data_IF_137024490903
#
_entry.id   IF_137024490903
#
_cell.length_a   1.000
_cell.length_b   1.000
_cell.length_c   1.000
_cell.angle_alpha   90.00
_cell.angle_beta   90.00
_cell.angle_gamma   90.00
#
_symmetry.space_group_name_H-M   'P 1'
#
loop_
_entity.id
_entity.type
_entity.pdbx_description
1 polymer ?
#
# COMPACT_ATOMS: atom_id res chain seq x y z
N UNK A 1 -1.38 4.31 -15.91
CA UNK A 1 -1.91 2.69 -15.94
C UNK A 1 -2.26 2.42 -14.57
N UNK A 2 -3.69 1.64 -14.85
CA UNK A 2 -3.67 0.65 -13.45
C UNK A 2 -2.97 0.34 -12.63
N UNK A 3 -2.69 0.26 -11.64
CA UNK A 3 -2.13 -0.03 -10.65
C UNK A 3 -2.46 -1.55 -10.89
N UNK A 4 -1.09 -3.12 -10.84
CA UNK A 4 -1.84 -4.18 -10.53
C UNK A 4 -2.06 -4.81 -8.92
N UNK A 5 -2.77 -5.12 -8.53
CA UNK A 5 -2.79 -6.19 -7.83
C UNK A 5 -2.20 -7.28 -7.42
N UNK A 6 -1.05 -7.35 -6.78
CA UNK A 6 -0.46 -9.18 -6.84
C UNK A 6 -0.46 -9.76 -5.63
N UNK A 7 -0.65 -11.33 -5.91
CA UNK A 7 -0.95 -12.10 -4.59
C UNK A 7 0.41 -11.77 -3.45
N UNK A 8 0.35 -12.26 -2.16
CA UNK A 8 0.88 -12.48 -1.43
C UNK A 8 0.72 -13.76 -1.07
N UNK A 9 2.09 -14.99 -0.90
CA UNK A 9 1.73 -16.01 -0.87
C UNK A 9 2.72 -16.53 0.34
N UNK A 10 2.04 -17.14 1.62
CA UNK A 10 2.21 -17.93 2.44
C UNK A 10 3.28 -18.74 2.14
N UNK A 11 4.52 -18.51 2.50
CA UNK A 11 5.56 -19.74 2.25
C UNK A 11 6.04 -19.73 3.64
N UNK A 12 6.83 -21.12 4.10
CA UNK A 12 7.61 -21.62 4.57
C UNK A 12 9.23 -21.71 4.41
N UNK A 13 9.21 -21.76 3.51
CA UNK A 13 11.09 -21.81 2.54
C UNK A 13 10.48 -21.30 1.52
N UNK A 14 11.46 -20.79 0.39
CA UNK A 14 11.30 -21.25 -0.75
C UNK A 14 12.70 -21.98 -1.14
N UNK A 15 12.78 -23.10 -2.34
CA UNK A 15 13.44 -23.55 -3.22
C UNK A 15 13.22 -23.62 -4.58
N UNK A 16 14.83 -23.58 -5.45
CA UNK A 16 14.52 -22.87 -7.06
C UNK A 16 14.11 -22.22 -7.29
N UNK A 17 14.09 -21.36 -6.48
CA UNK A 17 13.43 -19.90 -7.58
C UNK A 17 14.57 -18.77 -7.60
N UNK A 18 14.50 -18.13 -8.60
CA UNK A 18 15.89 -17.58 -9.09
C UNK A 18 15.25 -16.19 -9.76
N UNK A 19 15.90 -15.39 -9.71
CA UNK A 19 15.56 -13.73 -10.99
C UNK A 19 16.34 -14.65 -12.44
N UNK A 20 15.27 -14.01 -12.68
CA UNK A 20 15.98 -14.05 -14.21
C UNK A 20 16.03 -12.30 -15.21
N UNK A 21 16.68 -12.45 -16.15
CA UNK A 21 16.98 -11.19 -16.61
C UNK A 21 15.74 -11.17 -17.84
N UNK A 22 15.29 -10.28 -17.20
CA UNK A 22 14.04 -9.68 -17.76
C UNK A 22 13.84 -8.11 -18.81
N UNK A 23 13.25 -7.74 -19.68
CA UNK A 23 13.21 -6.75 -19.95
C UNK A 23 11.80 -5.65 -19.75
N UNK A 24 11.00 -6.06 -19.06
CA UNK A 24 9.74 -5.60 -17.95
C UNK A 24 10.16 -5.08 -16.83
N UNK A 25 10.09 -3.90 -17.25
CA UNK A 25 10.18 -2.78 -15.48
C UNK A 25 8.60 -2.90 -15.15
N UNK A 26 9.38 -3.10 -13.85
CA UNK A 26 8.07 -3.32 -12.08
C UNK A 26 8.48 -2.01 -11.24
N UNK A 27 7.42 -1.45 -11.03
CA UNK A 27 7.21 -0.94 -9.81
C UNK A 27 6.86 -1.76 -8.56
N UNK A 28 7.53 -2.79 -7.57
CA UNK A 28 7.16 -2.99 -6.65
C UNK A 28 6.60 -2.34 -5.50
N UNK A 29 4.98 -1.98 -5.11
CA UNK A 29 4.97 -1.58 -3.57
C UNK A 29 4.59 -3.03 -2.84
N UNK A 30 4.27 -2.92 -1.49
CA UNK A 30 4.36 -3.68 -0.56
C UNK A 30 3.96 -3.19 0.69
N UNK A 31 2.52 -2.74 0.77
CA UNK A 31 1.43 -2.37 2.07
C UNK A 31 1.75 -3.09 3.18
N UNK A 32 1.99 -3.22 4.21
CA UNK A 32 1.95 -3.14 5.38
C UNK A 32 0.96 -3.31 6.43
N UNK A 33 -0.14 -3.96 6.50
CA UNK A 33 -1.59 -3.46 7.43
C UNK A 33 -1.12 -4.39 8.96
N UNK A 34 -0.23 -5.03 8.87
CA UNK A 34 -0.10 -5.87 9.87
C UNK A 34 0.77 -5.34 11.55
N UNK A 35 0.86 -5.52 12.48
CA UNK A 35 1.40 -4.33 13.70
C UNK A 35 2.97 -5.40 13.50
N UNK A 36 3.16 -6.15 12.48
CA UNK A 36 4.59 -7.00 12.33
C UNK A 36 5.76 -6.25 11.67
N UNK A 37 6.77 -5.86 12.09
CA UNK A 37 7.62 -5.92 11.02
C UNK A 37 8.14 -6.56 9.75
N UNK A 38 8.75 -6.20 8.63
CA UNK A 38 9.42 -7.37 7.88
C UNK A 38 10.61 -6.90 7.50
N UNK A 39 11.53 -7.69 6.96
CA UNK A 39 12.57 -7.47 5.96
C UNK A 39 12.54 -8.11 4.79
N UNK A 40 12.59 -6.85 3.53
CA UNK A 40 12.48 -7.38 1.91
C UNK A 40 13.36 -7.52 1.69
N UNK A 41 13.44 -8.91 1.00
CA UNK A 41 14.61 -9.30 0.56
C UNK A 41 14.80 -9.94 -0.99
N UNK A 42 15.00 -9.72 -2.20
CA UNK A 42 15.39 -10.00 -3.76
C UNK A 42 15.92 -10.87 -3.60
N UNK A 43 15.17 -12.12 -4.32
CA UNK A 43 16.11 -13.57 -4.62
C UNK A 43 16.63 -13.31 -6.07
N UNK A 44 17.95 -12.97 -5.78
CA UNK A 44 19.05 -12.96 -6.81
C UNK A 44 19.43 -14.05 -7.77
N UNK A 45 20.19 -14.22 -9.18
CA UNK A 45 19.95 -15.23 -10.05
C UNK A 45 20.62 -16.29 -9.76
N UNK A 46 21.25 -16.56 -8.73
CA UNK A 46 22.05 -17.64 -8.06
C UNK A 46 20.68 -18.54 -7.35
N UNK A 47 19.60 -17.33 -6.56
CA UNK A 47 18.78 -17.82 -6.15
C UNK A 47 19.18 -17.82 -4.32
N UNK A 48 20.09 -16.65 -3.97
CA UNK A 48 20.02 -16.26 -3.14
C UNK A 48 19.74 -14.74 -2.68
N UNK A 49 19.19 -14.76 -1.18
CA UNK A 49 18.30 -13.79 -0.85
C UNK A 49 19.17 -12.39 -0.51
N UNK A 50 18.93 -11.48 -0.85
CA UNK A 50 19.92 -10.30 -1.20
C UNK A 50 18.41 -9.23 -0.53
N UNK A 51 19.56 -8.29 0.55
CA UNK A 51 18.64 -7.46 1.09
C UNK A 51 19.03 -6.35 0.36
N UNK A 52 17.12 -5.56 0.53
CA UNK A 52 16.67 -4.58 -0.21
C UNK A 52 16.98 -2.70 0.44
N UNK A 53 17.61 -3.09 1.68
CA UNK A 53 18.39 -2.03 2.51
C UNK A 53 16.91 -1.73 3.46
N UNK A 54 15.74 -1.95 3.08
CA UNK A 54 14.76 -0.89 3.74
C UNK A 54 14.00 -2.21 4.85
N UNK A 55 13.74 -2.16 6.40
CA UNK A 55 12.80 -3.14 6.66
C UNK A 55 11.35 -2.22 7.02
N UNK A 56 10.45 -3.17 6.17
CA UNK A 56 8.77 -2.66 6.11
C UNK A 56 8.43 -2.52 7.53
N UNK A 57 8.15 -1.58 7.69
CA UNK A 57 7.63 -0.87 9.02
C UNK A 57 6.12 -1.55 9.21
N UNK A 58 5.56 -2.03 10.29
CA UNK A 58 4.17 -1.43 10.31
C UNK A 58 3.04 -1.28 10.23
N UNK A 59 2.43 -0.98 9.65
CA UNK A 59 1.47 -0.24 8.98
C UNK A 59 1.98 0.96 8.06
N UNK A 60 2.99 0.21 7.48
CA UNK A 60 4.26 1.39 6.03
C UNK A 60 4.21 0.25 5.01
N UNK A 61 4.57 1.15 3.57
CA UNK A 61 5.10 0.98 2.64
C UNK A 61 6.56 0.48 2.76
N UNK A 62 6.84 -0.37 1.37
CA UNK A 62 7.61 -0.33 0.59
C UNK A 62 7.94 -0.20 -0.99
N UNK A 63 8.45 0.27 -1.06
CA UNK A 63 8.41 0.37 -3.25
C UNK A 63 9.43 0.65 -3.54
N UNK A 64 9.65 -0.50 -5.01
CA UNK A 64 11.22 -0.18 -5.27
C UNK A 64 11.05 -0.82 -6.40
N UNK A 65 11.69 -0.04 -7.57
CA UNK A 65 12.09 -0.28 -8.93
C UNK A 65 12.37 -1.83 -9.11
N UNK A 66 12.46 -2.35 -9.98
CA UNK A 66 12.58 -3.58 -10.26
C UNK A 66 12.27 -4.51 -11.80
N UNK A 67 12.22 -5.54 -11.94
CA UNK A 67 11.86 -6.54 -13.11
C UNK A 67 10.88 -7.36 -12.78
N UNK A 68 9.90 -7.75 -13.61
CA UNK A 68 8.69 -8.96 -13.33
C UNK A 68 9.37 -10.32 -13.57
N UNK A 69 10.53 -10.29 -13.29
CA UNK A 69 11.02 -11.50 -13.31
C UNK A 69 12.38 -11.78 -11.94
N UNK A 70 11.60 -10.87 -10.93
CA UNK A 70 12.69 -11.05 -9.70
C UNK A 70 11.52 -10.97 -8.60
N UNK A 71 11.52 -12.16 -8.01
CA UNK A 71 10.75 -12.53 -7.04
C UNK A 71 11.49 -12.08 -5.84
N UNK A 72 10.86 -11.83 -4.66
CA UNK A 72 10.69 -11.10 -3.51
C UNK A 72 10.46 -11.99 -2.14
N UNK A 73 11.09 -12.10 -1.56
CA UNK A 73 10.57 -12.71 0.31
C UNK A 73 10.35 -11.75 1.11
N UNK A 74 9.44 -12.17 2.09
CA UNK A 74 9.26 -11.06 3.46
C UNK A 74 10.01 -12.08 4.39
N UNK A 75 10.94 -11.35 5.05
CA UNK A 75 11.25 -12.57 6.41
C UNK A 75 10.85 -11.78 7.52
N UNK A 76 10.14 -12.45 8.72
CA UNK A 76 9.83 -12.01 10.01
C UNK A 76 10.93 -11.29 10.84
N UNK A 77 10.32 -10.81 12.14
CA UNK A 77 11.84 -11.05 13.11
C UNK A 77 12.40 -12.08 13.54
N UNK A 78 12.55 -13.15 13.18
CA UNK A 78 13.11 -13.90 13.49
C UNK A 78 14.02 -14.41 12.11
N UNK A 79 14.03 -13.89 11.22
CA UNK A 79 14.46 -14.24 9.70
C UNK A 79 13.93 -15.04 9.19
N UNK A 80 13.09 -15.73 9.72
CA UNK A 80 12.27 -16.94 9.18
C UNK A 80 11.29 -16.15 7.42
N UNK A 81 11.27 -16.75 6.40
CA UNK A 81 10.67 -16.44 5.74
C UNK A 81 9.02 -16.79 5.43
N UNK A 82 8.41 -15.79 5.44
CA UNK A 82 7.05 -15.93 5.63
C UNK A 82 6.22 -15.50 4.07
N UNK A 83 6.58 -14.74 3.68
CA UNK A 83 5.59 -14.46 1.88
C UNK A 83 6.85 -14.44 0.64
N UNK A 84 5.82 -14.90 -0.15
CA UNK A 84 6.70 -14.73 -1.29
C UNK A 84 5.83 -13.68 -2.34
N UNK A 85 6.67 -12.90 -3.10
CA UNK A 85 5.54 -12.18 -3.72
C UNK A 85 6.76 -12.39 -5.37
N UNK A 86 5.61 -12.12 -6.51
CA UNK A 86 5.95 -12.39 -7.90
C UNK A 86 5.62 -10.74 -8.48
N UNK A 87 6.55 -9.91 -9.06
CA UNK A 87 6.27 -8.66 -9.52
C UNK A 87 5.72 -9.10 -10.63
N UNK A 88 4.66 -7.94 -11.51
CA UNK A 88 4.53 -7.72 -13.00
C UNK A 88 5.04 -6.39 -13.64
N UNK A 89 4.63 -6.77 -14.62
CA UNK A 89 4.92 -5.56 -15.42
C UNK A 89 3.79 -3.80 -15.17
N UNK A 90 5.25 -3.24 -15.30
CA UNK A 90 4.16 -1.84 -14.55
C UNK A 90 4.21 -1.70 -12.84
N UNK A 91 3.21 -0.72 -12.35
CA UNK A 91 3.05 -0.51 -11.35
C UNK A 91 2.25 -1.58 -10.71
N UNK A 92 3.11 -2.32 -9.82
CA UNK A 92 2.59 -3.05 -8.88
C UNK A 92 2.25 -3.24 -7.29
N UNK A 93 0.89 -3.63 -6.40
CA UNK A 93 0.91 -3.67 -5.38
C UNK A 93 0.51 -4.80 -4.42
N UNK A 94 0.96 -5.22 -3.55
CA UNK A 94 0.51 -6.14 -2.77
C UNK A 94 0.63 -6.00 -1.24
N UNK A 95 -0.74 -6.32 -0.43
CA UNK A 95 -1.25 -6.16 0.46
C UNK A 95 -1.04 -7.12 1.17
N UNK A 96 -0.36 -6.46 2.65
CA UNK A 96 -0.06 -8.03 3.57
C UNK A 96 -0.89 -7.55 4.81
N UNK A 97 -2.15 -8.10 4.87
CA UNK A 97 -3.16 -8.18 6.03
C UNK A 97 -2.70 -8.80 7.26
N UNK A 98 -3.63 -8.39 8.25
CA UNK A 98 -3.20 -8.68 9.77
C UNK A 98 -3.58 -10.33 9.31
N UNK A 99 -3.04 -10.97 10.22
CA UNK A 99 -3.28 -12.11 11.09
C UNK A 99 -4.88 -13.00 11.12
N UNK A 100 -5.70 -13.29 10.78
CA UNK A 100 -6.67 -13.38 10.74
C UNK A 100 -7.83 -13.48 9.31
N UNK A 101 -7.37 -13.23 8.81
CA UNK A 101 -7.64 -13.08 7.08
C UNK A 101 -7.22 -14.33 6.45
N UNK A 102 -7.65 -15.44 5.73
CA UNK A 102 -7.00 -16.74 5.26
C UNK A 102 -6.29 -16.33 3.74
N UNK A 103 -4.97 -16.83 4.30
CA UNK A 103 -3.91 -16.29 3.36
C UNK A 103 -4.29 -17.45 2.23
N UNK A 104 -5.18 -17.29 1.69
CA UNK A 104 -6.12 -17.73 0.48
C UNK A 104 -6.80 -17.04 -0.37
N UNK A 105 -7.13 -15.78 0.04
CA UNK A 105 -7.56 -14.74 -0.60
C UNK A 105 -6.92 -13.58 -0.21
N UNK A 106 -6.36 -12.44 -0.95
CA UNK A 106 -5.76 -11.12 -1.02
C UNK A 106 -7.43 -10.64 -1.41
N UNK A 107 -7.33 -9.88 -0.32
CA UNK A 107 -8.76 -9.24 -0.36
C UNK A 107 -8.87 -8.36 -1.26
N UNK A 108 -9.54 -8.31 -2.11
CA UNK A 108 -9.10 -6.94 -3.49
C UNK A 108 -9.59 -5.60 -3.02
N UNK A 109 -8.56 -4.56 -2.76
CA UNK A 109 -8.72 -3.62 -2.40
C UNK A 109 -10.17 -2.90 -3.09
N UNK A 110 -11.30 -1.83 -2.09
CA UNK A 110 -12.14 -1.25 -2.47
C UNK A 110 -11.41 0.03 -3.22
N UNK A 111 -11.40 0.37 -4.42
CA UNK A 111 -11.15 1.64 -5.09
C UNK A 111 -12.45 2.64 -4.65
N UNK A 112 -12.01 3.54 -3.98
CA UNK A 112 -12.59 4.45 -3.14
C UNK A 112 -12.90 4.91 -4.83
N UNK A 113 -13.88 5.92 -4.59
CA UNK A 113 -14.40 7.05 -5.59
C UNK A 113 -14.16 8.43 -4.81
N UNK A 114 -13.79 9.42 -5.70
CA UNK A 114 -13.98 10.53 -4.67
C UNK A 114 -15.76 11.05 -4.94
N UNK A 115 -15.55 11.88 -3.34
CA UNK A 115 -16.67 12.83 -3.53
C UNK A 115 -16.24 14.14 -3.74
N UNK A 116 -17.79 15.34 -3.87
CA UNK A 116 -17.05 16.91 -4.03
C UNK A 116 -16.93 17.23 -2.65
N UNK A 117 -15.60 17.81 -2.95
CA UNK A 117 -15.30 18.88 -1.51
C UNK A 117 -16.09 19.47 -1.30
N UNK A 118 -17.53 19.97 -1.59
CA UNK A 118 -18.49 20.89 -1.27
C UNK A 118 -18.83 20.12 0.17
N UNK A 119 -19.06 18.57 0.03
CA UNK A 119 -19.55 18.00 1.08
C UNK A 119 -18.41 18.20 2.57
N UNK A 120 -17.66 18.92 2.78
CA UNK A 120 -16.34 18.82 3.69
C UNK A 120 -17.87 19.45 4.87
N UNK A 121 -17.60 20.74 4.28
CA UNK A 121 -18.77 21.22 5.72
C UNK A 121 -19.52 20.32 6.10
N UNK A 122 -20.19 19.54 5.50
CA UNK A 122 -21.16 18.58 6.31
C UNK A 122 -20.54 17.28 7.29
N UNK A 123 -19.32 17.11 6.85
CA UNK A 123 -18.20 15.84 6.82
C UNK A 123 -17.84 16.14 8.20
N UNK A 124 -17.87 15.08 9.09
CA UNK A 124 -16.83 14.46 10.25
C UNK A 124 -16.96 13.48 10.67
N UNK A 125 -15.48 13.12 11.70
CA UNK A 125 -15.44 11.33 11.89
C UNK A 125 -16.70 11.30 13.04
N UNK A 126 -16.42 10.19 12.75
CA UNK A 126 -17.35 9.29 13.92
C UNK A 126 -16.96 8.16 14.59
N UNK A 127 -17.57 7.64 15.97
CA UNK A 127 -16.62 6.91 16.47
C UNK A 127 -17.32 5.75 15.97
N UNK A 128 -15.96 4.70 15.71
CA UNK A 128 -16.27 3.60 15.01
C UNK A 128 -15.57 2.46 15.39
N UNK A 129 -15.84 1.38 16.05
CA UNK A 129 -14.26 -0.17 16.56
C UNK A 129 -14.62 -0.77 15.34
N UNK A 130 -14.63 -0.24 13.88
CA UNK A 130 -14.28 -0.69 12.41
C UNK A 130 -12.84 -0.16 12.15
N UNK A 131 -12.18 -0.90 12.38
CA UNK A 131 -10.98 -0.48 11.82
C UNK A 131 -10.64 -1.04 10.11
N UNK A 132 -10.38 -0.01 9.69
CA UNK A 132 -10.07 0.14 7.94
C UNK A 132 -8.51 0.30 7.55
N UNK A 133 -8.15 0.17 6.24
CA UNK A 133 -6.73 0.32 5.83
C UNK A 133 -7.12 1.33 4.47
N UNK A 134 -5.82 2.38 4.32
CA UNK A 134 -6.22 2.99 3.33
C UNK A 134 -5.02 3.47 2.73
N UNK A 135 -5.00 3.02 1.55
CA UNK A 135 -3.76 3.36 0.44
C UNK A 135 -3.84 4.38 -0.50
N UNK A 136 -2.85 4.89 -0.66
CA UNK A 136 -2.87 6.34 -1.64
C UNK A 136 -1.86 6.06 -2.26
N UNK A 137 -2.10 5.29 -3.74
CA UNK A 137 -1.14 5.60 -4.86
C UNK A 137 -1.26 6.64 -5.47
N UNK A 138 -0.24 7.30 -5.54
CA UNK A 138 0.34 8.31 -6.37
C UNK A 138 1.11 7.49 -7.63
N UNK A 139 0.43 7.91 -8.62
CA UNK A 139 0.86 7.63 -10.20
C UNK A 139 1.61 8.85 -10.40
N UNK A 140 1.10 9.84 -10.18
CA UNK A 140 1.61 11.30 -10.82
C UNK A 140 3.10 11.73 -10.77
N UNK A 141 3.51 12.54 -11.10
CA UNK A 141 4.57 13.60 -10.71
C UNK A 141 4.59 14.67 -9.79
N UNK A 142 3.26 14.65 -9.70
CA UNK A 142 2.84 16.04 -8.53
C UNK A 142 2.95 15.33 -6.75
N UNK A 143 2.98 16.46 -6.20
CA UNK A 143 3.03 15.69 -4.56
C UNK A 143 1.18 16.20 -4.45
N UNK A 144 0.97 14.69 -2.95
CA UNK A 144 -0.75 15.65 -2.65
C UNK A 144 -0.01 15.57 -0.82
N UNK A 145 -1.17 16.26 -0.23
CA UNK A 145 -1.65 16.19 1.12
C UNK A 145 -2.54 15.37 1.35
N UNK A 146 -2.36 14.40 2.78
CA UNK A 146 -3.48 13.78 3.06
C UNK A 146 -4.06 14.12 4.48
N UNK A 147 -5.59 14.73 4.28
CA UNK A 147 -5.90 15.17 5.59
C UNK A 147 -6.98 14.41 6.19
N UNK A 148 -6.98 14.14 7.60
CA UNK A 148 -8.30 13.50 8.44
C UNK A 148 -9.39 14.91 8.73
N UNK A 149 -10.66 14.43 8.59
CA UNK A 149 -11.68 15.33 9.00
C UNK A 149 -11.67 14.76 11.01
N UNK A 150 -11.39 15.51 11.84
CA UNK A 150 -11.77 14.98 13.21
C UNK A 150 -12.87 14.87 13.28
N UNK A 151 -13.34 14.63 14.60
CA UNK A 151 -14.53 14.27 14.81
C UNK A 151 -15.32 16.03 15.08
N UNK A 152 -14.84 16.98 15.40
CA UNK A 152 -15.50 18.03 15.02
C UNK A 152 -15.53 18.96 13.13
N UNK A 153 -14.72 18.23 12.53
CA UNK A 153 -15.19 17.86 11.65
C UNK A 153 -13.80 18.90 10.84
N UNK A 154 -12.15 19.21 11.40
CA UNK A 154 -11.12 20.41 11.58
C UNK A 154 -10.06 19.47 10.60
N UNK A 155 -9.69 19.84 9.49
CA UNK A 155 -8.77 19.09 8.68
C UNK A 155 -7.24 18.88 9.90
N UNK A 156 -7.21 17.41 9.61
CA UNK A 156 -5.75 17.06 10.61
C UNK A 156 -4.46 16.66 9.46
N UNK A 157 -4.00 17.45 9.37
CA UNK A 157 -2.92 16.82 8.20
C UNK A 157 -2.31 15.75 8.45
N UNK A 158 -2.22 14.75 7.94
CA UNK A 158 -1.59 13.41 8.65
C UNK A 158 -0.37 13.37 7.45
N UNK A 159 -0.11 13.10 6.26
CA UNK A 159 1.46 12.96 5.40
C UNK A 159 0.72 13.39 3.87
N UNK A 160 1.94 13.94 4.04
CA UNK A 160 1.91 13.67 2.21
C UNK A 160 2.47 12.70 1.35
N UNK A 161 1.99 12.53 -0.13
CA UNK A 161 2.47 11.20 -0.96
C UNK A 161 3.27 12.38 -1.95
N UNK A 162 4.35 11.94 -2.14
CA UNK A 162 5.29 12.72 -2.85
C UNK A 162 5.08 11.97 -4.25
N UNK A 163 5.51 12.18 -5.41
CA UNK A 163 5.50 11.37 -6.73
C UNK A 163 5.91 10.78 -6.90
N UNK A 164 5.39 9.62 -7.57
CA UNK A 164 4.85 7.93 -7.56
C UNK A 164 5.84 7.50 -6.68
N UNK A 165 4.94 8.10 -5.33
CA UNK A 165 4.68 7.75 -3.70
C UNK A 165 3.69 6.36 -3.38
N UNK A 166 3.20 5.73 -2.33
CA UNK A 166 2.60 4.97 -2.67
C UNK A 166 2.73 5.14 -0.88
N UNK A 167 1.64 5.55 0.10
CA UNK A 167 1.55 5.03 1.64
C UNK A 167 0.06 4.90 2.31
N UNK A 168 0.13 3.74 3.01
CA UNK A 168 -1.03 3.30 3.49
C UNK A 168 -0.77 3.93 5.12
N UNK A 169 -2.56 4.14 5.58
CA UNK A 169 -3.09 4.44 6.78
C UNK A 169 -3.87 3.45 7.40
N UNK A 170 -3.55 3.49 8.63
CA UNK A 170 -5.03 2.72 9.47
C UNK A 170 -5.74 3.69 9.67
N UNK A 171 -6.77 3.30 9.43
CA UNK A 171 -8.04 4.71 10.23
C UNK A 171 -9.27 3.69 10.52
N UNK A 172 -10.55 4.41 10.81
CA UNK A 172 -11.84 4.14 10.59
C UNK A 172 -12.97 4.06 9.68
N UNK A 173 -14.23 3.23 9.06
CA UNK A 173 -14.71 3.17 8.11
C UNK A 173 -15.83 4.90 7.87
N UNK A 174 -15.63 5.63 9.04
CA UNK A 174 -16.66 6.53 9.38
C UNK A 174 -15.76 8.07 9.22
N UNK A 175 -14.78 7.89 9.50
CA UNK A 175 -13.36 9.01 9.10
C UNK A 175 -13.02 9.42 7.81
N UNK A 176 -13.48 10.38 6.94
CA UNK A 176 -13.13 11.39 6.03
C UNK A 176 -12.06 11.42 5.85
N UNK A 177 -11.56 11.58 4.99
CA UNK A 177 -10.47 11.88 3.96
C UNK A 177 -10.26 13.10 3.26
N UNK A 178 -9.56 14.27 2.97
CA UNK A 178 -9.39 14.66 1.82
C UNK A 178 -7.75 14.83 1.02
N UNK A 179 -7.87 14.35 -0.31
CA UNK A 179 -6.39 14.63 -1.14
C UNK A 179 -6.72 15.73 -1.72
N UNK A 180 -5.10 16.35 -1.43
CA UNK A 180 -5.13 17.73 -1.74
C UNK A 180 -3.89 18.07 -2.96
N UNK A 181 -3.98 18.25 -4.21
CA UNK A 181 -2.68 18.17 -5.06
C UNK A 181 -2.23 19.39 -4.51
N UNK A 182 -0.30 19.53 -4.19
CA UNK A 182 0.12 20.68 -4.02
C UNK A 182 0.06 21.37 -4.75
N UNK A 183 0.26 22.71 -4.63
CA UNK A 183 0.66 23.57 -5.32
C UNK A 183 -0.93 24.22 -6.55
N UNK A 184 -2.25 23.20 -6.44
CA UNK A 184 -3.36 23.59 -6.88
C UNK A 184 -4.95 23.73 -5.77
N UNK A 185 -5.66 23.99 -6.55
CA UNK A 185 -6.94 23.91 -5.66
C UNK A 185 -7.25 22.73 -5.62
N UNK A 186 -7.11 21.86 -6.30
CA UNK A 186 -7.94 20.30 -6.79
C UNK A 186 -7.73 19.41 -5.31
N UNK A 187 -9.05 19.70 -4.93
CA UNK A 187 -9.32 18.85 -3.41
C UNK A 187 -10.24 17.74 -3.74
N UNK A 188 -10.08 16.45 -3.39
CA UNK A 188 -11.27 15.61 -3.48
C UNK A 188 -11.45 14.96 -1.72
N UNK A 189 -12.49 14.96 -1.55
CA UNK A 189 -13.08 14.09 -0.10
C UNK A 189 -13.51 12.68 -0.49
N UNK A 190 -12.80 11.60 0.19
CA UNK A 190 -13.08 10.67 0.72
C UNK A 190 -13.87 9.88 1.51
N UNK A 191 -14.63 9.04 1.78
CA UNK A 191 -14.85 7.93 2.45
C UNK A 191 -14.28 6.52 2.48
N UNK A 192 -13.62 6.34 3.56
CA UNK A 192 -13.43 4.52 3.89
C UNK A 192 -14.45 3.49 3.79
N UNK A 193 -14.45 2.64 3.53
CA UNK A 193 -15.15 1.12 3.32
C UNK A 193 -14.34 0.12 4.48
N UNK A 194 -15.22 -0.58 5.12
CA UNK A 194 -14.21 -1.60 5.98
C UNK A 194 -13.75 -2.53 4.88
N UNK A 195 -12.10 -2.76 5.44
CA UNK A 195 -11.44 -3.70 4.51
C UNK A 195 -10.74 -2.68 4.46
N UNK A 196 -9.91 -3.34 2.70
CA UNK A 196 -8.69 -2.74 2.51
C UNK A 196 -9.36 -1.11 1.16
N UNK A 197 -8.64 -0.35 1.58
CA UNK A 197 -9.69 1.12 0.31
C UNK A 197 -7.79 1.35 -0.53
N UNK A 198 -8.71 1.54 -1.61
CA UNK A 198 -7.29 2.94 -2.22
C UNK A 198 -8.33 3.69 -3.23
N UNK A 199 -7.14 5.22 -2.86
CA UNK A 199 -7.50 5.74 -4.03
C UNK A 199 -6.18 6.13 -4.74
N UNK A 200 -6.55 6.00 -5.72
CA UNK A 200 -5.53 6.04 -7.05
C UNK A 200 -5.55 7.56 -7.38
N UNK A 201 -4.40 7.89 -7.85
CA UNK A 201 -4.26 9.05 -8.70
C UNK A 201 -3.29 9.05 -9.83
N UNK A 202 -4.19 9.37 -11.43
CA UNK A 202 -3.12 9.23 -12.16
C UNK A 202 -2.72 10.74 -13.27
#
# INVERSE_FOLDING_TARGET
MPTNVIPIIAIGSVSGLTSRHGRDPAWLTIANYTNEPYTVQWVDYDGLNQPCDTALAPYGTFTQRTFATHPFVLLDASGAIRYLLEPVAGNCVAYLEPEGNNADKATAPIMLSPEPIDKESASRSLSSDNACYLTVINNTDAEYKFFWLDFDGQRVEYNSVGPRETKTQCTYETHPWILSKVDTAEEKLYFPQKGICCIEVD
#
